data_IF_981953146262
#
_entry.id   IF_981953146262
#
_cell.length_a   1.000
_cell.length_b   1.000
_cell.length_c   1.000
_cell.angle_alpha   90.00
_cell.angle_beta   90.00
_cell.angle_gamma   90.00
#
_symmetry.space_group_name_H-M   'P 1'
#
loop_
_entity.id
_entity.type
_entity.pdbx_description
1 polymer ?
#
# COMPACT_ATOMS: atom_id res chain seq x y z
N UNK A 1 -36.78 -32.66 35.02
CA UNK A 1 -38.27 -32.53 34.92
C UNK A 1 -38.97 -32.21 33.22
N UNK A 2 -39.58 -33.12 33.00
CA UNK A 2 -40.69 -32.26 31.53
C UNK A 2 -39.87 -32.03 30.55
N UNK A 3 -39.79 -32.62 29.07
CA UNK A 3 -41.16 -34.28 28.69
C UNK A 3 -42.21 -33.08 27.49
N UNK A 4 -42.19 -32.99 26.45
CA UNK A 4 -43.04 -32.82 25.60
C UNK A 4 -42.70 -32.67 24.21
N UNK A 5 -42.79 -33.63 23.05
CA UNK A 5 -43.46 -34.44 22.02
C UNK A 5 -43.91 -33.23 21.29
N UNK A 6 -43.28 -33.54 20.28
CA UNK A 6 -43.67 -34.47 18.80
C UNK A 6 -44.54 -33.89 18.00
N UNK A 7 -43.79 -33.13 16.68
CA UNK A 7 -44.89 -33.14 15.66
C UNK A 7 -44.54 -34.22 14.08
N UNK A 8 -44.86 -35.17 14.55
CA UNK A 8 -44.36 -35.62 12.81
C UNK A 8 -45.36 -34.93 11.76
N UNK A 9 -44.89 -34.51 10.92
CA UNK A 9 -45.50 -34.71 9.81
C UNK A 9 -44.21 -35.41 8.86
N UNK A 10 -44.91 -36.37 7.77
CA UNK A 10 -43.69 -37.06 6.76
C UNK A 10 -44.44 -36.71 5.18
N UNK A 11 -43.48 -36.03 4.92
CA UNK A 11 -43.30 -35.72 3.46
C UNK A 11 -42.21 -36.44 2.44
N UNK A 12 -42.36 -37.61 2.13
CA UNK A 12 -41.33 -38.19 1.27
C UNK A 12 -40.79 -36.97 0.36
N UNK A 13 -39.57 -36.99 0.23
CA UNK A 13 -38.65 -36.52 -1.10
C UNK A 13 -37.51 -37.16 -0.88
N UNK A 14 -37.43 -38.86 -0.90
CA UNK A 14 -36.19 -39.72 -0.99
C UNK A 14 -35.16 -38.61 -2.05
N UNK A 15 -34.18 -37.95 -1.33
CA UNK A 15 -33.09 -37.74 -1.93
C UNK A 15 -32.04 -39.16 -1.72
N UNK A 16 -32.37 -40.04 -2.73
CA UNK A 16 -31.50 -41.15 -3.18
C UNK A 16 -30.23 -40.42 -3.31
N UNK A 17 -28.92 -40.32 -2.43
CA UNK A 17 -27.55 -40.93 -2.55
C UNK A 17 -27.26 -41.69 -4.11
N UNK A 18 -28.20 -41.40 -5.24
CA UNK A 18 -27.50 -40.83 -6.80
C UNK A 18 -26.07 -40.98 -6.54
N UNK A 19 -25.58 -41.37 -7.89
CA UNK A 19 -23.83 -41.89 -7.98
C UNK A 19 -23.26 -40.34 -7.74
N UNK A 20 -22.37 -39.96 -6.82
CA UNK A 20 -21.38 -38.91 -6.73
C UNK A 20 -21.03 -38.51 -7.98
N UNK A 21 -22.12 -38.04 -9.06
CA UNK A 21 -21.62 -37.46 -10.73
C UNK A 21 -21.77 -36.40 -10.30
N UNK A 22 -20.69 -35.26 -11.33
CA UNK A 22 -20.09 -34.20 -11.15
C UNK A 22 -21.42 -33.20 -11.70
N UNK A 23 -22.14 -34.23 -11.91
CA UNK A 23 -23.04 -33.10 -13.05
C UNK A 23 -24.31 -32.19 -12.35
N UNK A 24 -24.42 -30.73 -12.11
CA UNK A 24 -24.92 -29.75 -11.20
C UNK A 24 -25.98 -29.71 -11.78
N UNK A 25 -27.23 -30.33 -11.02
CA UNK A 25 -28.72 -30.36 -11.62
C UNK A 25 -29.45 -28.87 -11.10
N UNK A 26 -28.66 -27.58 -11.25
CA UNK A 26 -29.02 -26.16 -11.26
C UNK A 26 -29.41 -25.96 -13.19
N UNK A 27 -30.63 -24.78 -12.89
CA UNK A 27 -29.94 -24.60 -14.48
C UNK A 27 -28.96 -24.26 -15.61
N UNK A 28 -29.15 -24.52 -16.59
CA UNK A 28 -28.02 -24.36 -17.17
C UNK A 28 -27.93 -22.55 -17.40
N UNK A 29 -29.09 -21.96 -17.07
CA UNK A 29 -28.80 -20.17 -16.79
C UNK A 29 -28.03 -20.15 -15.38
N UNK A 30 -28.76 -20.26 -14.78
CA UNK A 30 -28.09 -20.03 -12.92
C UNK A 30 -26.10 -20.84 -13.01
N UNK A 31 -26.23 -21.01 -13.93
CA UNK A 31 -24.79 -21.69 -13.66
C UNK A 31 -23.65 -21.21 -14.80
N UNK A 32 -23.91 -20.77 -15.99
CA UNK A 32 -23.96 -19.64 -16.88
C UNK A 32 -23.57 -18.18 -16.02
N UNK A 33 -24.79 -17.83 -15.94
CA UNK A 33 -24.75 -16.65 -14.79
C UNK A 33 -23.46 -16.37 -13.50
N UNK A 34 -23.68 -17.54 -12.97
CA UNK A 34 -22.42 -17.96 -11.83
C UNK A 34 -21.17 -18.23 -12.60
N UNK A 35 -21.19 -18.11 -13.24
CA UNK A 35 -19.66 -18.57 -14.31
C UNK A 35 -19.17 -17.38 -14.58
N UNK A 36 -20.26 -16.36 -15.13
CA UNK A 36 -19.68 -15.18 -16.11
C UNK A 36 -19.42 -14.24 -14.27
N UNK A 37 -20.07 -14.20 -13.16
CA UNK A 37 -19.63 -13.54 -12.22
C UNK A 37 -18.35 -13.87 -11.45
N UNK A 38 -18.24 -15.29 -11.76
CA UNK A 38 -16.87 -15.75 -11.08
C UNK A 38 -15.77 -15.36 -11.81
N UNK A 39 -16.07 -15.52 -12.97
CA UNK A 39 -14.73 -14.60 -14.03
C UNK A 39 -14.50 -12.97 -14.16
N UNK A 40 -15.49 -12.61 -13.95
CA UNK A 40 -15.57 -10.96 -13.52
C UNK A 40 -15.60 -10.65 -12.05
N UNK A 41 -15.07 -11.44 -10.98
CA UNK A 41 -14.83 -11.39 -9.57
C UNK A 41 -13.22 -11.75 -9.94
N UNK A 42 -12.57 -13.00 -10.27
CA UNK A 42 -11.39 -12.93 -10.99
C UNK A 42 -10.82 -12.12 -11.41
N UNK A 43 -11.17 -11.23 -12.22
CA UNK A 43 -10.47 -10.60 -12.99
C UNK A 43 -10.13 -9.03 -12.06
N UNK A 44 -11.50 -9.04 -11.40
CA UNK A 44 -11.34 -7.59 -10.61
C UNK A 44 -10.07 -7.92 -9.55
N UNK A 45 -10.29 -9.22 -8.94
CA UNK A 45 -8.95 -9.45 -7.85
C UNK A 45 -7.27 -9.78 -8.69
N UNK A 46 -7.62 -10.04 -9.88
CA UNK A 46 -5.88 -9.73 -10.30
C UNK A 46 -5.91 -8.48 -10.58
N UNK A 47 -6.56 -7.36 -10.73
CA UNK A 47 -6.44 -5.78 -10.77
C UNK A 47 -6.42 -5.30 -9.52
N UNK A 48 -7.10 -5.61 -8.58
CA UNK A 48 -6.75 -5.18 -7.30
C UNK A 48 -5.32 -6.24 -6.77
N UNK A 49 -4.68 -6.96 -7.06
CA UNK A 49 -3.32 -7.37 -7.27
C UNK A 49 -2.25 -6.89 -7.75
N UNK A 50 -2.44 -6.29 -8.77
CA UNK A 50 -1.40 -5.67 -9.50
C UNK A 50 -1.61 -4.00 -9.06
N UNK A 51 -2.61 -3.22 -8.41
CA UNK A 51 -2.49 -2.36 -7.58
C UNK A 51 -2.04 -2.31 -6.47
N UNK A 52 -2.17 -3.11 -5.54
CA UNK A 52 -1.67 -4.02 -4.42
C UNK A 52 -0.35 -3.58 -4.36
N UNK A 53 0.58 -4.46 -5.23
CA UNK A 53 1.88 -4.48 -5.65
C UNK A 53 2.73 -3.13 -5.69
N UNK A 54 1.90 -2.34 -6.49
CA UNK A 54 2.38 -1.10 -6.98
C UNK A 54 2.49 -0.09 -5.47
N UNK A 55 1.56 -0.35 -5.15
CA UNK A 55 0.93 0.88 -3.54
C UNK A 55 1.82 0.37 -2.74
N UNK A 56 2.33 -0.72 -2.39
CA UNK A 56 3.66 -1.47 -1.63
C UNK A 56 4.80 -0.24 -1.97
N UNK A 57 4.98 -0.78 -3.25
CA UNK A 57 6.25 0.09 -3.38
C UNK A 57 6.05 1.82 -3.57
N UNK A 58 4.85 2.13 -3.66
CA UNK A 58 4.86 3.48 -3.65
C UNK A 58 4.93 3.50 -1.84
N UNK A 59 4.78 2.83 -0.99
CA UNK A 59 4.43 3.27 0.37
C UNK A 59 5.92 2.89 0.67
N UNK A 60 7.07 2.03 0.11
CA UNK A 60 8.25 1.67 0.75
C UNK A 60 9.27 2.93 0.02
N UNK A 61 8.94 3.53 -1.13
CA UNK A 61 9.71 4.77 -1.73
C UNK A 61 9.03 5.81 -0.85
N UNK A 62 7.87 6.07 -0.46
CA UNK A 62 7.64 6.93 0.39
C UNK A 62 8.30 7.44 1.88
N UNK A 63 8.41 5.94 2.52
CA UNK A 63 8.95 5.69 3.66
C UNK A 63 10.78 6.19 3.56
N UNK A 64 11.43 5.52 2.47
CA UNK A 64 12.68 5.99 2.28
C UNK A 64 13.11 7.50 2.62
N UNK A 65 11.83 7.78 1.23
CA UNK A 65 12.19 9.62 0.96
C UNK A 65 11.97 10.35 2.28
N UNK A 66 10.92 9.95 3.03
CA UNK A 66 11.16 10.32 4.30
C UNK A 66 12.13 10.00 5.58
N UNK A 67 12.71 8.95 5.62
CA UNK A 67 13.57 8.70 6.24
C UNK A 67 15.10 10.10 5.74
N UNK A 68 15.29 9.82 4.37
CA UNK A 68 16.07 10.76 3.90
C UNK A 68 15.93 12.01 4.28
N UNK A 69 14.88 12.60 4.57
CA UNK A 69 14.66 13.65 4.92
C UNK A 69 15.00 14.28 6.44
N UNK A 70 14.32 13.39 7.25
CA UNK A 70 14.62 13.51 8.80
C UNK A 70 16.35 13.04 9.16
N UNK A 71 17.26 12.47 7.98
CA UNK A 71 18.76 12.13 8.08
C UNK A 71 19.10 13.82 7.86
N UNK A 72 18.41 14.23 6.70
CA UNK A 72 19.05 15.95 6.65
C UNK A 72 18.33 16.91 7.60
N UNK A 73 17.15 16.48 8.25
CA UNK A 73 17.03 17.61 9.33
C UNK A 73 17.31 17.41 10.47
N UNK A 74 17.95 16.15 10.54
CA UNK A 74 18.82 15.72 12.24
C UNK A 74 20.02 16.46 12.07
N UNK A 75 20.97 16.54 10.63
CA UNK A 75 22.23 16.80 11.11
C UNK A 75 21.84 18.65 10.54
N UNK A 76 20.99 19.48 9.75
CA UNK A 76 20.84 20.42 9.67
C UNK A 76 20.60 21.41 11.21
N UNK A 77 19.87 20.38 11.88
CA UNK A 77 19.79 21.00 13.48
C UNK A 77 20.75 21.10 14.33
N UNK A 78 21.88 19.88 14.20
CA UNK A 78 23.04 19.66 14.73
C UNK A 78 23.89 20.66 14.30
N UNK A 79 24.00 21.29 13.04
CA UNK A 79 24.98 22.18 12.39
C UNK A 79 24.50 23.76 13.41
N UNK A 80 22.81 23.77 13.13
CA UNK A 80 22.40 25.25 13.67
C UNK A 80 22.60 25.33 15.18
N UNK A 81 22.38 23.99 16.37
CA UNK A 81 22.79 23.68 17.30
C UNK A 81 24.42 24.52 17.54
N UNK A 82 25.10 24.08 17.06
CA UNK A 82 26.62 24.11 16.54
C UNK A 82 26.84 25.46 16.01
N UNK A 83 26.56 26.11 15.51
CA UNK A 83 26.13 27.95 15.05
C UNK A 83 25.57 28.65 16.03
N UNK A 84 24.81 28.10 17.09
CA UNK A 84 24.38 29.09 18.36
C UNK A 84 24.88 29.17 19.06
N UNK A 85 25.65 27.80 19.31
CA UNK A 85 27.36 28.44 20.35
C UNK A 85 27.94 29.11 20.22
N UNK A 86 28.55 29.14 18.62
CA UNK A 86 29.50 29.39 17.70
C UNK A 86 29.39 31.44 18.12
N UNK A 87 28.23 31.75 17.96
CA UNK A 87 27.72 33.02 18.19
C UNK A 87 27.79 33.71 19.77
N UNK A 88 27.57 32.49 20.75
CA UNK A 88 27.38 32.83 22.05
C UNK A 88 29.30 33.14 23.21
N UNK A 89 30.04 32.41 22.31
CA UNK A 89 31.68 32.23 22.59
C UNK A 89 32.09 32.57 21.64
N UNK A 90 31.90 33.75 21.30
CA UNK A 90 32.88 34.36 20.48
C UNK A 90 34.81 34.37 19.95
N UNK A 91 35.25 33.53 21.68
CA UNK A 91 36.66 33.86 21.64
C UNK A 91 37.51 32.44 21.30
N UNK A 92 36.61 31.93 21.55
CA UNK A 92 37.20 30.47 20.97
C UNK A 92 36.37 29.69 19.75
N UNK A 93 36.98 29.92 18.09
CA UNK A 93 36.25 29.40 17.63
C UNK A 93 35.02 27.85 17.64
N UNK A 94 34.08 27.20 17.92
CA UNK A 94 34.17 26.12 17.95
C UNK A 94 34.29 25.07 17.16
N UNK A 95 34.16 25.82 16.09
CA UNK A 95 34.44 24.68 14.93
C UNK A 95 35.88 25.54 13.92
N UNK A 96 36.45 24.32 13.57
CA UNK A 96 37.75 25.03 12.43
C UNK A 96 37.23 24.82 11.34
N UNK A 97 37.43 25.56 10.11
CA UNK A 97 36.92 25.84 8.62
C UNK A 97 37.22 24.55 7.96
N UNK A 98 37.59 23.86 8.44
CA UNK A 98 37.81 22.43 7.78
C UNK A 98 36.57 21.31 8.03
N UNK A 99 35.73 21.26 9.24
CA UNK A 99 34.78 20.82 9.75
C UNK A 99 33.83 21.32 9.69
N UNK A 100 33.69 22.57 9.12
CA UNK A 100 32.59 23.36 8.57
C UNK A 100 32.31 22.73 7.18
N UNK A 101 33.40 22.99 6.35
CA UNK A 101 33.23 22.38 5.07
C UNK A 101 32.68 21.35 5.02
N UNK A 102 33.35 20.17 6.19
CA UNK A 102 32.86 18.88 6.13
C UNK A 102 31.47 18.60 6.26
N UNK A 103 30.92 19.30 7.35
CA UNK A 103 29.60 19.07 7.60
C UNK A 103 28.77 20.08 6.20
N UNK A 104 28.82 21.15 5.61
CA UNK A 104 28.43 21.81 4.47
C UNK A 104 28.03 20.31 3.34
N UNK A 105 29.59 19.60 3.41
CA UNK A 105 29.43 18.51 2.11
C UNK A 105 28.68 17.21 2.37
N UNK A 106 28.31 17.13 3.63
CA UNK A 106 27.29 16.25 4.49
C UNK A 106 25.72 16.54 4.15
N UNK A 107 25.76 17.12 4.08
CA UNK A 107 24.62 18.24 4.33
C UNK A 107 24.14 17.92 2.93
N UNK A 108 25.24 18.63 1.82
CA UNK A 108 24.46 18.63 0.64
C UNK A 108 24.20 16.92 -0.70
N UNK A 109 25.15 15.99 0.57
CA UNK A 109 25.18 14.73 -0.01
C UNK A 109 23.19 14.27 0.45
N UNK A 110 23.26 14.74 1.77
CA UNK A 110 21.92 14.45 2.51
C UNK A 110 20.93 14.89 1.08
N UNK A 111 21.03 16.01 0.86
CA UNK A 111 19.89 17.05 -0.01
C UNK A 111 19.73 16.23 -1.15
N UNK A 112 20.95 15.75 -1.85
CA UNK A 112 20.98 15.43 -3.02
C UNK A 112 20.10 13.55 -2.58
N UNK A 113 20.54 13.11 -1.87
CA UNK A 113 19.51 11.53 -1.45
C UNK A 113 18.10 11.94 -1.67
N UNK A 114 17.95 13.31 -0.42
CA UNK A 114 16.83 13.30 -0.81
C UNK A 114 16.03 13.31 -1.72
N UNK A 115 16.29 14.06 -2.97
CA UNK A 115 15.61 14.41 -4.26
C UNK A 115 15.33 13.89 -4.70
N UNK A 116 16.36 12.46 -4.70
CA UNK A 116 16.51 11.31 -5.86
C UNK A 116 15.74 10.49 -5.13
N UNK A 117 15.50 9.83 -3.52
CA UNK A 117 13.87 9.57 -3.25
C UNK A 117 13.08 10.08 -3.16
N UNK A 118 12.40 11.19 -3.57
CA UNK A 118 11.33 11.95 -3.36
C UNK A 118 10.58 12.13 -5.26
N UNK A 119 12.11 12.19 -5.77
CA UNK A 119 12.06 11.98 -7.77
C UNK A 119 11.31 10.31 -7.47
N UNK A 120 11.77 9.28 -7.02
CA UNK A 120 12.07 7.84 -7.06
C UNK A 120 9.74 7.91 -6.86
N UNK A 121 9.63 8.65 -5.37
CA UNK A 121 8.28 7.91 -5.12
C UNK A 121 6.92 8.93 -5.93
N UNK A 122 7.75 10.02 -6.47
CA UNK A 122 6.65 10.71 -7.56
C UNK A 122 6.57 9.91 -8.81
N UNK A 123 7.64 9.27 -8.92
CA UNK A 123 7.60 8.37 -10.56
C UNK A 123 6.65 7.20 -9.88
N UNK A 124 7.17 6.21 -8.84
CA UNK A 124 6.04 5.25 -8.66
C UNK A 124 4.66 6.05 -8.30
N UNK A 125 4.38 7.04 -7.92
CA UNK A 125 2.73 7.74 -7.47
C UNK A 125 2.01 8.14 -8.75
N UNK A 126 3.05 8.38 -9.77
CA UNK A 126 2.31 8.36 -11.34
C UNK A 126 1.61 7.17 -11.56
N UNK A 127 2.58 6.58 -11.44
CA UNK A 127 2.90 5.26 -12.18
C UNK A 127 1.37 4.36 -11.73
N UNK A 128 1.26 4.56 -10.13
CA UNK A 128 -0.01 3.96 -9.49
C UNK A 128 -1.21 4.30 -10.23
N UNK A 129 -1.42 5.98 -10.31
CA UNK A 129 -2.08 6.54 -11.17
C UNK A 129 -2.64 6.14 -12.37
N UNK A 130 -1.80 6.25 -13.03
CA UNK A 130 -2.16 5.65 -14.60
C UNK A 130 -2.78 3.97 -14.75
N UNK A 131 -2.08 3.37 -13.84
CA UNK A 131 -2.42 2.17 -13.85
C UNK A 131 -4.23 1.75 -12.92
N UNK A 132 -4.20 3.00 -12.69
CA UNK A 132 -5.66 3.59 -11.49
C UNK A 132 -6.91 3.27 -12.42
N UNK A 133 -6.30 4.54 -13.46
CA UNK A 133 -7.25 5.09 -14.76
C UNK A 133 -7.68 3.83 -15.45
N UNK A 134 -6.27 2.92 -15.74
CA UNK A 134 -6.39 1.87 -16.78
C UNK A 134 -7.45 0.75 -16.25
N UNK A 135 -7.35 0.18 -14.84
CA UNK A 135 -8.26 -0.57 -14.25
C UNK A 135 -10.04 0.08 -14.45
N UNK A 136 -10.49 1.81 -13.91
CA UNK A 136 -10.93 2.26 -13.95
C UNK A 136 -12.03 2.08 -15.75
N UNK A 137 -10.89 2.29 -16.75
CA UNK A 137 -11.19 2.05 -18.16
C UNK A 137 -12.00 0.41 -18.60
N UNK A 138 -11.63 -0.47 -17.55
CA UNK A 138 -11.98 -1.68 -18.13
C UNK A 138 -13.09 -1.99 -17.21
N UNK A 139 -13.75 -1.19 -16.27
CA UNK A 139 -14.90 -0.92 -15.42
C UNK A 139 -14.68 -1.89 -14.38
N UNK A 140 -13.38 -1.70 -13.63
CA UNK A 140 -13.28 -2.28 -12.49
C UNK A 140 -12.90 -0.94 -11.28
N UNK A 141 -13.12 -0.94 -10.38
CA UNK A 141 -12.89 -0.16 -9.00
C UNK A 141 -11.93 -0.58 -8.40
N UNK A 142 -10.74 0.21 -7.45
CA UNK A 142 -9.95 0.03 -6.13
C UNK A 142 -10.31 0.01 -5.13
N UNK A 143 -9.59 -0.45 -4.05
CA UNK A 143 -10.02 -0.05 -3.17
C UNK A 143 -9.30 1.35 -2.53
N UNK A 144 -10.48 1.83 -1.88
CA UNK A 144 -9.98 3.47 -1.16
C UNK A 144 -8.68 3.37 0.09
N UNK A 145 -7.48 3.72 -0.70
CA UNK A 145 -6.53 3.49 0.13
C UNK A 145 -6.63 4.86 1.17
N UNK A 146 -6.51 4.66 2.54
CA UNK A 146 -5.86 6.26 3.01
C UNK A 146 -5.09 7.06 2.03
N UNK A 147 -5.37 8.08 2.22
CA UNK A 147 -4.44 9.67 1.77
C UNK A 147 -4.21 9.82 2.79
N UNK A 148 -3.08 9.89 3.41
CA UNK A 148 -2.42 10.49 3.89
C UNK A 148 -2.29 11.90 3.51
N UNK A 149 -3.06 13.01 4.04
CA UNK A 149 -2.70 14.59 3.42
C UNK A 149 -1.05 15.44 4.32
#
# INVERSE_FOLDING_TARGET
MAGCQSGLDPTAGQLGKGPLDGFDHRSYESIATKLKKSEDRKKSLIFEGEWLKLRAQVVDAEKYASECQLSELSLALEMARFGSFDQRLPRTGFINDEERTRWNAQLEVKRANRITAEARASLLRRDLHDLSKSIEKEGYSMPAGLVIE
#
